data_IF_356912606578
#
_entry.id   IF_356912606578
#
_cell.length_a   1.000
_cell.length_b   1.000
_cell.length_c   1.000
_cell.angle_alpha   90.00
_cell.angle_beta   90.00
_cell.angle_gamma   90.00
#
_symmetry.space_group_name_H-M   'P 1'
#
loop_
_entity.id
_entity.type
_entity.pdbx_description
1 polymer ?
#
# COMPACT_ATOMS: atom_id res chain seq x y z
N UNK A 1 -18.45 23.42 30.39
CA UNK A 1 -18.79 23.43 28.78
C UNK A 1 -17.29 22.77 28.45
N UNK A 2 -17.35 21.36 28.05
CA UNK A 2 -16.04 20.87 27.72
C UNK A 2 -16.33 21.47 26.32
N UNK A 3 -15.50 21.95 25.42
CA UNK A 3 -14.87 22.52 24.41
C UNK A 3 -14.29 21.67 23.75
N UNK A 4 -15.34 21.42 22.60
CA UNK A 4 -15.39 20.76 21.55
C UNK A 4 -14.72 20.86 20.49
N UNK A 5 -12.67 21.63 20.85
CA UNK A 5 -12.14 21.82 19.95
C UNK A 5 -11.07 20.81 19.12
N UNK A 6 -11.22 20.66 18.56
CA UNK A 6 -10.26 18.67 17.73
C UNK A 6 -8.68 19.69 18.18
N UNK A 7 -7.77 18.69 18.56
CA UNK A 7 -6.50 18.72 18.92
C UNK A 7 -5.58 19.18 17.62
N UNK A 8 -6.16 18.08 16.65
CA UNK A 8 -5.38 18.54 15.34
C UNK A 8 -6.44 18.88 14.96
N UNK A 9 -6.31 19.52 13.70
CA UNK A 9 -6.81 20.37 12.44
C UNK A 9 -7.05 19.08 11.52
N UNK A 10 -8.07 19.05 10.03
CA UNK A 10 -8.84 18.40 9.40
C UNK A 10 -7.51 18.05 8.36
N UNK A 11 -6.85 17.19 8.38
CA UNK A 11 -6.03 16.74 7.23
C UNK A 11 -6.35 16.31 5.98
N UNK A 12 -6.48 17.40 4.83
CA UNK A 12 -6.96 17.46 3.74
C UNK A 12 -6.01 17.58 2.49
N UNK A 13 -5.86 16.76 1.78
CA UNK A 13 -5.61 16.76 0.23
C UNK A 13 -6.21 16.88 -1.16
N UNK A 14 -6.04 17.67 -1.63
CA UNK A 14 -6.80 17.78 -2.94
C UNK A 14 -6.17 17.10 -3.79
N UNK A 15 -6.80 16.86 -5.24
CA UNK A 15 -6.45 15.81 -5.93
C UNK A 15 -4.98 16.15 -6.90
N UNK A 16 -5.05 17.69 -6.59
CA UNK A 16 -3.17 18.50 -7.50
C UNK A 16 -2.15 18.72 -6.34
N UNK A 17 -2.77 18.35 -5.01
CA UNK A 17 -1.33 18.48 -4.00
C UNK A 17 -0.92 17.02 -3.55
N UNK A 18 -1.11 16.09 -4.11
CA UNK A 18 -0.75 14.73 -3.64
C UNK A 18 0.41 14.33 -4.67
N UNK A 19 1.32 14.20 -3.50
CA UNK A 19 2.72 13.87 -4.05
C UNK A 19 2.30 12.20 -5.19
N UNK A 20 2.99 12.03 -6.20
CA UNK A 20 2.84 11.02 -7.18
C UNK A 20 4.30 10.22 -7.65
N UNK A 21 4.35 9.64 -6.99
CA UNK A 21 5.38 8.56 -7.54
C UNK A 21 4.83 7.01 -8.99
N UNK A 22 5.34 7.39 -9.72
CA UNK A 22 5.00 6.42 -11.09
C UNK A 22 6.42 5.67 -11.87
N UNK A 23 5.61 4.57 -12.18
CA UNK A 23 6.66 3.51 -13.10
C UNK A 23 5.68 3.45 -14.33
N UNK A 24 5.81 2.87 -15.52
CA UNK A 24 5.35 2.19 -16.21
C UNK A 24 4.11 1.35 -16.04
N UNK A 25 3.78 0.31 -14.68
CA UNK A 25 3.08 0.04 -14.28
C UNK A 25 2.26 0.47 -13.28
N UNK A 26 2.67 0.77 -12.32
CA UNK A 26 2.22 1.92 -11.43
C UNK A 26 2.22 3.05 -10.88
N UNK A 27 0.96 3.84 -10.35
CA UNK A 27 1.11 5.17 -9.78
C UNK A 27 0.42 5.30 -8.45
N UNK A 28 1.33 5.95 -7.57
CA UNK A 28 0.57 5.58 -6.06
C UNK A 28 0.85 7.46 -6.02
N UNK A 29 -0.25 7.38 -5.49
CA UNK A 29 -0.75 8.76 -4.75
C UNK A 29 -0.72 9.42 -3.65
N UNK A 30 -0.07 9.64 -2.87
CA UNK A 30 0.20 9.82 -1.36
C UNK A 30 -0.65 11.06 -1.20
N UNK A 31 -1.57 10.55 0.31
CA UNK A 31 -2.70 10.97 0.57
C UNK A 31 -2.55 11.93 1.64
N UNK A 32 -2.39 11.16 2.79
CA UNK A 32 -2.93 11.25 4.02
C UNK A 32 -1.81 10.61 4.62
N UNK A 33 -0.91 11.53 5.12
CA UNK A 33 0.66 10.87 6.05
C UNK A 33 0.16 10.51 7.50
N UNK A 34 0.68 9.78 8.20
CA UNK A 34 0.02 9.60 10.18
C UNK A 34 0.44 10.86 10.53
N UNK A 35 1.82 11.76 10.53
CA UNK A 35 1.52 13.28 11.39
C UNK A 35 0.53 14.15 10.65
N UNK A 36 0.22 14.34 9.69
CA UNK A 36 -0.63 15.04 8.90
C UNK A 36 -2.39 14.63 9.87
N UNK A 37 -2.16 13.30 10.37
CA UNK A 37 -3.81 13.04 10.91
C UNK A 37 -3.67 12.67 12.19
N UNK A 38 -2.71 13.09 12.88
CA UNK A 38 -2.33 13.31 13.93
C UNK A 38 -2.35 11.38 14.58
N UNK A 39 -1.91 10.52 14.09
CA UNK A 39 -1.35 9.22 13.87
C UNK A 39 -2.85 8.11 14.00
N UNK A 40 -3.75 8.54 13.69
CA UNK A 40 -5.00 7.81 13.24
C UNK A 40 -4.81 7.27 12.00
N UNK A 41 -4.11 7.86 10.96
CA UNK A 41 -4.74 6.79 9.57
C UNK A 41 -3.19 7.57 8.57
N UNK A 42 -2.75 6.29 7.86
CA UNK A 42 -2.02 6.77 6.57
C UNK A 42 -2.69 6.24 5.38
N UNK A 43 -2.80 7.19 4.24
CA UNK A 43 -3.79 6.54 3.00
C UNK A 43 -3.01 6.91 1.84
N UNK A 44 -2.97 6.06 0.76
CA UNK A 44 -2.94 6.63 -0.15
C UNK A 44 -3.78 5.96 -1.37
N UNK A 45 -3.74 6.27 -2.57
CA UNK A 45 -4.04 5.38 -3.90
C UNK A 45 -3.41 4.64 -4.64
N UNK A 46 -3.60 4.01 -4.53
CA UNK A 46 -2.23 3.30 -5.52
C UNK A 46 -3.24 2.73 -7.19
N UNK A 47 -2.73 2.75 -8.30
CA UNK A 47 -3.37 2.59 -9.40
C UNK A 47 -2.59 1.58 -10.39
N UNK A 48 -2.80 0.66 -10.85
CA UNK A 48 -2.03 -0.95 -11.48
C UNK A 48 -2.63 -0.97 -12.64
N UNK A 49 -2.23 -0.97 -13.92
CA UNK A 49 -2.38 -1.54 -15.22
C UNK A 49 -2.39 -3.21 -15.03
N UNK A 50 -3.01 -3.98 -15.91
CA UNK A 50 -3.19 -5.02 -15.83
C UNK A 50 -2.54 -5.93 -15.70
N UNK A 51 -2.76 -6.76 -14.64
CA UNK A 51 -1.97 -8.08 -14.52
C UNK A 51 -0.31 -7.39 -13.10
N UNK A 52 -0.03 -5.99 -13.08
CA UNK A 52 0.74 -5.44 -12.40
C UNK A 52 0.88 -5.61 -10.79
N UNK A 53 2.12 -6.23 -10.68
CA UNK A 53 2.40 -6.13 -9.45
C UNK A 53 2.12 -5.14 -8.28
N UNK A 54 1.63 -4.62 -7.16
CA UNK A 54 1.76 -3.75 -6.39
C UNK A 54 2.99 -4.33 -5.27
N UNK A 55 2.58 -4.63 -4.15
CA UNK A 55 3.46 -4.73 -2.99
C UNK A 55 4.26 -6.09 -3.40
N UNK A 56 5.44 -6.34 -3.05
CA UNK A 56 5.85 -7.32 -2.41
C UNK A 56 5.58 -7.88 -1.11
N UNK A 57 5.65 -9.56 -1.19
CA UNK A 57 5.13 -9.60 0.53
C UNK A 57 6.16 -9.28 1.74
N UNK A 58 5.23 -8.76 2.38
CA UNK A 58 5.39 -8.13 3.77
C UNK A 58 4.33 -8.13 4.93
N UNK A 59 4.43 -7.88 6.11
CA UNK A 59 3.76 -7.77 6.97
C UNK A 59 4.22 -6.17 7.87
N UNK A 60 2.78 -5.71 8.76
CA UNK A 60 3.42 -4.50 9.25
C UNK A 60 2.93 -4.70 11.10
N UNK A 61 4.02 -4.20 11.68
CA UNK A 61 3.42 -4.77 12.75
C UNK A 61 2.37 -3.64 13.97
N UNK A 62 2.59 -2.14 13.66
CA UNK A 62 1.91 -1.61 13.69
C UNK A 62 0.43 -1.29 14.05
N UNK A 63 0.48 -1.58 12.39
CA UNK A 63 -1.08 -1.03 12.28
C UNK A 63 -1.70 -2.29 10.93
N UNK A 64 -2.93 -2.19 11.12
CA UNK A 64 -3.73 -3.30 10.10
C UNK A 64 -4.55 -2.26 8.96
N UNK A 65 -4.00 -3.10 8.02
CA UNK A 65 -4.09 -2.45 6.41
C UNK A 65 -5.23 -2.94 6.04
N UNK A 66 -6.44 -1.89 5.44
CA UNK A 66 -7.57 -1.71 4.41
C UNK A 66 -7.31 -1.77 3.08
N UNK A 67 -7.59 -2.10 2.61
CA UNK A 67 -7.70 -2.25 1.06
C UNK A 67 -9.43 -2.02 0.34
N UNK A 68 -10.08 -0.29 -0.18
CA UNK A 68 -11.27 -0.33 -1.03
C UNK A 68 -10.29 -0.69 -2.03
N UNK A 69 -11.21 -1.16 -3.51
CA UNK A 69 -10.98 -1.17 -4.69
C UNK A 69 -11.90 -0.43 -5.41
N UNK A 70 -11.27 0.54 -5.95
CA UNK A 70 -12.21 1.94 -6.64
C UNK A 70 -12.46 0.97 -7.95
N UNK A 71 -11.49 0.49 -8.25
CA UNK A 71 -11.86 0.03 -9.76
C UNK A 71 -11.08 -1.10 -10.25
N UNK A 72 -11.82 -1.79 -10.96
CA UNK A 72 -11.20 -3.16 -11.59
C UNK A 72 -10.67 -4.30 -10.57
N UNK A 73 -10.23 -4.84 -10.62
CA UNK A 73 -9.78 -6.39 -9.29
C UNK A 73 -8.61 -6.39 -9.11
N UNK A 74 -8.55 -6.30 -7.24
CA UNK A 74 -7.38 -6.75 -6.90
C UNK A 74 -7.19 -8.26 -6.63
N UNK A 75 -5.81 -8.47 -6.77
CA UNK A 75 -5.62 -10.02 -5.51
C UNK A 75 -4.24 -9.30 -5.19
N UNK A 76 -4.94 -10.81 -3.91
CA UNK A 76 -4.40 -10.46 -2.30
C UNK A 76 -3.72 -11.62 -1.84
N UNK A 77 -2.79 -11.89 -1.67
CA UNK A 77 -2.35 -12.59 -0.42
C UNK A 77 -2.80 -12.06 0.45
N UNK A 78 -3.00 -12.98 1.45
CA UNK A 78 -3.45 -12.94 3.24
C UNK A 78 -3.17 -14.28 3.79
N UNK A 79 -2.51 -14.21 4.40
CA UNK A 79 -1.82 -15.35 5.06
C UNK A 79 -1.48 -16.46 4.25
N UNK A 80 -2.44 -17.42 4.34
CA UNK A 80 -2.61 -18.73 3.62
C UNK A 80 -3.15 -18.52 2.13
N UNK A 81 -4.34 -18.10 2.06
CA UNK A 81 -5.53 -17.32 1.09
C UNK A 81 -4.46 -16.72 -0.07
N UNK A 82 -5.01 -16.89 -1.12
CA UNK A 82 -4.78 -15.70 -2.11
C UNK A 82 -6.58 -15.43 -2.96
N UNK A 83 -6.79 -14.54 -2.64
CA UNK A 83 -8.10 -13.89 -3.31
C UNK A 83 -8.49 -13.01 -4.00
N UNK A 84 -9.04 -12.31 -4.82
CA UNK A 84 -9.51 -11.67 -5.80
C UNK A 84 -11.17 -10.70 -5.32
N UNK A 85 -10.55 -9.55 -5.54
CA UNK A 85 -11.66 -8.44 -4.92
C UNK A 85 -11.62 -7.42 -6.20
N UNK A 86 -13.45 -7.23 -6.39
CA UNK A 86 -13.20 -6.79 -7.68
C UNK A 86 -13.88 -5.36 -6.94
N UNK A 87 -14.16 -4.04 -8.03
CA UNK A 87 -14.61 -2.54 -7.69
C UNK A 87 -15.93 -2.94 -6.73
N UNK A 88 -15.49 -1.92 -5.65
CA UNK A 88 -16.47 -1.44 -4.87
C UNK A 88 -16.79 -2.63 -3.47
N UNK A 89 -15.71 -3.46 -3.88
CA UNK A 89 -15.22 -4.78 -1.99
C UNK A 89 -14.17 -3.87 -1.56
N UNK A 90 -13.82 -4.90 -0.54
CA UNK A 90 -12.89 -3.95 0.63
C UNK A 90 -12.42 -5.57 1.27
N UNK A 91 -11.26 -5.22 1.91
CA UNK A 91 -10.70 -6.12 2.40
C UNK A 91 -9.61 -5.34 3.50
N UNK A 92 -9.39 -6.16 4.90
CA UNK A 92 -8.54 -5.87 5.71
C UNK A 92 -7.71 -6.99 6.29
N UNK A 93 -6.34 -6.41 6.34
CA UNK A 93 -5.49 -7.56 7.03
C UNK A 93 -4.60 -6.85 8.16
N UNK A 94 -5.01 -7.82 9.31
CA UNK A 94 -4.58 -7.79 10.63
C UNK A 94 -2.56 -7.43 10.59
N UNK A 95 -2.24 -6.86 11.49
CA UNK A 95 -1.20 -6.73 11.69
C UNK A 95 -0.42 -7.89 12.09
N UNK A 96 0.99 -8.14 11.71
CA UNK A 96 1.66 -9.08 11.78
C UNK A 96 1.21 -10.32 10.98
N UNK A 97 -0.04 -10.88 10.22
CA UNK A 97 -0.49 -11.33 8.82
C UNK A 97 0.38 -10.67 7.83
N UNK A 98 1.47 -11.64 6.82
CA UNK A 98 2.12 -11.53 5.51
C UNK A 98 0.99 -11.12 4.64
N UNK A 99 0.97 -10.35 4.08
CA UNK A 99 0.50 -10.04 2.86
C UNK A 99 1.15 -9.56 1.62
N UNK A 100 0.85 -9.55 0.31
CA UNK A 100 1.06 -9.11 -0.99
C UNK A 100 -0.38 -8.74 -1.88
N UNK A 101 0.04 -7.84 -2.57
CA UNK A 101 -1.01 -7.79 -3.68
C UNK A 101 -0.18 -7.17 -4.98
N UNK A 102 -1.75 -7.37 -6.22
CA UNK A 102 -1.23 -6.80 -7.52
C UNK A 102 -2.58 -6.79 -8.00
N UNK A 103 -2.90 -6.15 -9.17
CA UNK A 103 -4.02 -6.31 -10.24
C UNK A 103 -4.14 -7.82 -10.34
N UNK A 104 -5.66 -7.88 -10.40
CA UNK A 104 -5.55 -9.48 -11.32
C UNK A 104 -4.85 -9.62 -12.59
N UNK A 105 -4.75 -11.06 -12.88
CA UNK A 105 -4.57 -11.05 -14.16
C UNK A 105 -5.77 -10.98 -15.05
N UNK A 106 -5.15 -10.04 -16.49
CA UNK A 106 -5.75 -9.57 -16.93
C UNK A 106 -6.83 -8.50 -16.96
N UNK A 107 -6.67 -7.75 -15.65
CA UNK A 107 -7.80 -7.05 -15.27
C UNK A 107 -6.64 -5.70 -14.56
N UNK A 108 -7.00 -4.60 -15.03
CA UNK A 108 -6.22 -3.24 -14.02
C UNK A 108 -6.82 -3.22 -12.34
N UNK A 109 -6.33 -2.37 -11.78
CA UNK A 109 -6.72 -1.98 -10.81
C UNK A 109 -6.37 -0.81 -10.15
N UNK A 110 -7.53 0.23 -9.33
CA UNK A 110 -7.22 1.21 -8.45
C UNK A 110 -8.14 1.14 -7.22
N UNK A 111 -6.26 1.05 -6.30
CA UNK A 111 -6.81 0.98 -4.94
C UNK A 111 -7.25 2.20 -4.33
N UNK A 112 -7.91 2.49 -2.91
CA UNK A 112 -7.72 3.26 -1.85
C UNK A 112 -6.67 2.10 -0.66
N UNK A 113 -5.77 2.70 0.14
CA UNK A 113 -5.19 1.81 0.97
C UNK A 113 -4.86 2.74 2.46
N UNK A 114 -5.40 2.56 3.56
CA UNK A 114 -5.27 2.57 4.69
C UNK A 114 -4.78 1.83 5.60
N UNK A 115 -3.66 2.64 6.17
CA UNK A 115 -2.72 1.74 7.67
C UNK A 115 -3.93 2.46 8.85
N UNK A 116 -4.16 1.72 9.79
CA UNK A 116 -4.65 2.26 11.36
C UNK A 116 -4.28 1.00 12.23
N UNK A 117 -3.40 1.94 13.33
CA UNK A 117 -3.25 3.24 13.31
C UNK A 117 -2.37 4.04 12.05
N UNK A 118 -1.84 5.21 12.26
CA UNK A 118 -1.16 5.47 10.89
C UNK A 118 0.13 5.23 11.57
N UNK A 119 1.04 5.15 10.26
CA UNK A 119 2.30 5.02 10.33
C UNK A 119 3.74 6.38 9.56
N UNK A 120 4.15 6.40 9.75
CA UNK A 120 5.26 7.24 8.51
C UNK A 120 4.99 6.69 7.38
N UNK A 121 4.46 7.05 5.77
CA UNK A 121 4.59 6.06 5.20
C UNK A 121 5.17 6.97 3.62
N UNK A 122 5.46 8.23 3.80
CA UNK A 122 5.65 9.08 2.64
C UNK A 122 7.23 8.66 2.38
N UNK A 123 8.38 8.34 3.51
CA UNK A 123 9.37 8.58 2.88
C UNK A 123 9.68 7.30 2.18
N UNK A 124 8.70 6.36 2.91
CA UNK A 124 8.96 4.67 2.15
C UNK A 124 9.18 4.86 0.60
N UNK A 125 8.18 5.26 0.64
CA UNK A 125 7.67 5.35 -1.43
C UNK A 125 8.77 6.28 -1.75
N UNK A 126 9.11 7.28 -1.62
CA UNK A 126 10.28 8.04 -2.58
C UNK A 126 11.47 7.12 -2.28
N UNK A 127 11.98 6.41 -1.24
CA UNK A 127 12.96 5.34 -1.08
C UNK A 127 12.60 4.47 -2.21
N UNK A 128 11.18 3.74 -2.34
CA UNK A 128 10.82 2.70 -3.14
C UNK A 128 11.38 3.45 -4.89
N UNK A 129 10.62 4.62 -4.89
CA UNK A 129 11.19 5.69 -6.19
C UNK A 129 12.36 5.18 -6.61
N UNK A 130 13.68 5.64 -5.67
CA UNK A 130 14.94 5.59 -5.99
C UNK A 130 15.36 4.14 -6.16
N UNK A 131 14.76 3.03 -5.85
CA UNK A 131 14.91 1.64 -6.08
C UNK A 131 14.39 1.54 -7.31
N UNK A 132 13.82 1.72 -7.76
CA UNK A 132 12.85 1.74 -9.10
C UNK A 132 13.79 2.10 -9.91
N UNK A 133 14.48 3.43 -10.07
CA UNK A 133 15.41 4.36 -10.40
C UNK A 133 16.71 3.96 -10.64
N UNK A 134 17.28 2.58 -9.60
CA UNK A 134 18.53 2.20 -9.37
C UNK A 134 19.34 3.17 -8.71
N UNK A 135 18.94 4.19 -8.24
CA UNK A 135 19.29 5.02 -7.02
C UNK A 135 19.53 5.31 -5.79
N UNK A 136 18.58 3.96 -5.41
CA UNK A 136 19.02 3.52 -4.35
C UNK A 136 18.86 1.48 -4.23
N UNK A 137 19.45 0.62 -3.16
CA UNK A 137 19.65 -0.67 -3.44
C UNK A 137 17.86 -1.35 -2.56
N UNK A 138 17.65 -2.30 -2.50
CA UNK A 138 16.54 -3.33 -1.55
C UNK A 138 17.33 -3.40 -0.59
N UNK A 139 18.51 -3.21 -0.17
CA UNK A 139 18.74 -3.55 0.74
C UNK A 139 18.67 -1.83 2.15
N UNK A 140 18.80 -0.82 1.20
CA UNK A 140 18.74 0.38 2.06
C UNK A 140 17.33 0.63 2.45
N UNK A 141 16.27 -0.05 1.50
CA UNK A 141 15.19 0.16 1.54
C UNK A 141 14.69 -0.89 2.78
N UNK A 142 14.73 -1.90 3.33
CA UNK A 142 14.82 -3.03 4.17
C UNK A 142 15.57 -2.74 5.37
N UNK A 143 16.13 -1.33 5.45
CA UNK A 143 17.17 -1.01 6.66
C UNK A 143 16.31 -0.26 7.40
N UNK A 144 15.01 0.62 6.18
CA UNK A 144 13.98 1.43 6.92
C UNK A 144 12.77 0.87 7.30
N UNK A 145 12.97 -0.69 7.59
CA UNK A 145 11.78 -1.72 7.89
C UNK A 145 11.32 -1.27 9.28
N UNK A 146 11.75 -0.66 10.81
CA UNK A 146 11.14 -0.22 11.38
C UNK A 146 10.74 0.74 11.70
N UNK A 147 11.07 1.80 10.69
CA UNK A 147 10.83 3.03 10.63
C UNK A 147 9.44 3.40 9.92
N UNK A 148 9.29 2.53 8.64
CA UNK A 148 8.05 3.07 7.80
C UNK A 148 7.03 1.58 7.90
N UNK A 149 7.36 0.80 9.46
CA UNK A 149 6.38 -0.73 9.45
C UNK A 149 6.23 -1.70 8.49
N UNK A 150 7.46 -1.78 7.89
CA UNK A 150 7.13 -2.18 6.36
C UNK A 150 8.36 -3.86 6.64
N UNK A 151 8.16 -5.02 6.59
CA UNK A 151 9.05 -6.09 6.99
C UNK A 151 8.64 -7.22 5.63
N UNK A 152 9.56 -7.01 5.13
CA UNK A 152 9.77 -8.20 3.72
C UNK A 152 9.90 -9.54 4.45
N UNK A 153 8.72 -10.40 3.83
CA UNK A 153 9.30 -11.60 3.72
C UNK A 153 9.08 -12.58 2.67
N UNK A 154 10.07 -13.80 2.64
CA UNK A 154 9.43 -14.10 1.87
C UNK A 154 8.33 -14.96 1.53
N UNK A 155 7.51 -15.51 0.02
CA UNK A 155 6.14 -16.07 -0.49
C UNK A 155 6.27 -16.86 -1.33
N UNK A 156 6.94 -17.82 -1.45
CA UNK A 156 7.06 -18.80 -2.75
C UNK A 156 5.39 -18.80 -3.59
N UNK A 157 4.44 -18.77 -2.95
CA UNK A 157 3.07 -19.00 -3.46
C UNK A 157 2.87 -18.43 -3.94
N UNK A 158 3.10 -17.07 -3.46
CA UNK A 158 2.55 -16.34 -3.83
C UNK A 158 2.74 -15.40 -5.41
N UNK A 159 4.20 -15.74 -5.84
CA UNK A 159 5.18 -15.26 -6.69
C UNK A 159 4.94 -16.76 -7.78
N UNK A 160 4.62 -17.91 -7.50
CA UNK A 160 4.46 -18.95 -8.01
C UNK A 160 2.55 -18.60 -8.73
N UNK A 161 1.91 -18.10 -7.95
CA UNK A 161 0.75 -17.62 -8.34
C UNK A 161 0.60 -16.32 -9.51
N UNK A 162 1.37 -15.88 -9.26
CA UNK A 162 1.61 -14.59 -10.05
C UNK A 162 2.41 -14.68 -11.21
N UNK A 163 3.69 -15.56 -11.01
CA UNK A 163 4.20 -15.88 -12.51
C UNK A 163 3.45 -16.76 -13.28
N UNK A 164 2.45 -17.71 -12.87
CA UNK A 164 1.65 -18.52 -13.79
C UNK A 164 0.80 -18.03 -14.37
N UNK A 165 0.46 -16.82 -14.35
CA UNK A 165 -0.51 -16.25 -15.09
C UNK A 165 0.63 -14.84 -15.88
N UNK A 166 1.42 -15.14 -15.87
CA UNK A 166 2.55 -14.33 -16.77
C UNK A 166 2.91 -15.13 -18.25
N UNK A 167 1.78 -14.94 -18.95
CA UNK A 167 2.54 -16.00 -20.60
C UNK A 167 4.09 -15.33 -20.76
#
# INVERSE_FOLDING_TARGET
MSTTTPRIAAAIRHPDDAEVHRTDAVTMRLLIDSEDAGGSVSTLEVTMTAGADGAAPHYHTLSDELFYVADGELQVMAGDEIVTVGAGGALTVPRFMPHAFGAAPGSPARILIALTPGVQRFGYFRILERVANGDATLAELAATQDEYDNHFVDAPQWWAERNAHRG
#
